data_IF_163140836445
#
_entry.id   IF_163140836445
#
_cell.length_a   1.000
_cell.length_b   1.000
_cell.length_c   1.000
_cell.angle_alpha   90.00
_cell.angle_beta   90.00
_cell.angle_gamma   90.00
#
_symmetry.space_group_name_H-M   'P 1'
#
loop_
_entity.id
_entity.type
_entity.pdbx_description
1 polymer ?
#
# COMPACT_ATOMS: atom_id res chain seq x y z
N UNK A 1 6.63 17.59 -16.61
CA UNK A 1 7.05 17.47 -15.20
C UNK A 1 8.11 16.71 -14.56
N UNK A 2 9.25 17.02 -14.12
CA UNK A 2 10.02 15.92 -14.03
C UNK A 2 10.14 14.55 -12.91
N UNK A 3 10.34 13.27 -13.61
CA UNK A 3 10.06 12.46 -12.86
C UNK A 3 10.04 12.03 -11.66
N UNK A 4 11.23 12.58 -11.39
CA UNK A 4 11.41 13.17 -9.55
C UNK A 4 10.47 13.40 -8.30
N UNK A 5 9.55 14.06 -8.97
CA UNK A 5 8.40 13.89 -8.27
C UNK A 5 7.44 12.62 -8.16
N UNK A 6 7.51 11.60 -8.78
CA UNK A 6 6.79 10.22 -8.56
C UNK A 6 7.64 9.85 -7.29
N UNK A 7 9.12 10.52 -6.82
CA UNK A 7 9.62 9.66 -5.70
C UNK A 7 8.83 9.88 -4.25
N UNK A 8 8.51 11.08 -4.15
CA UNK A 8 7.89 11.38 -2.86
C UNK A 8 6.58 10.57 -2.69
N UNK A 9 5.63 11.32 -3.92
CA UNK A 9 4.42 10.17 -3.80
C UNK A 9 4.46 8.48 -3.63
N UNK A 10 5.08 8.11 -4.40
CA UNK A 10 5.20 6.40 -3.92
C UNK A 10 5.53 6.31 -2.58
N UNK A 11 6.39 7.31 -1.52
CA UNK A 11 6.96 7.07 -0.42
C UNK A 11 5.45 7.21 0.26
N UNK A 12 5.39 8.64 0.06
CA UNK A 12 3.81 8.98 0.78
C UNK A 12 2.48 7.85 0.97
N UNK A 13 2.33 6.83 -0.58
CA UNK A 13 1.07 6.13 -0.70
C UNK A 13 1.70 4.98 0.19
N UNK A 14 2.71 4.17 -0.06
CA UNK A 14 3.65 3.08 0.69
C UNK A 14 3.64 3.27 2.09
N UNK A 15 3.75 4.60 2.83
CA UNK A 15 3.91 4.69 4.21
C UNK A 15 2.29 4.59 4.77
N UNK A 16 0.89 4.97 3.54
CA UNK A 16 -0.19 4.32 3.58
C UNK A 16 -0.89 3.51 3.69
N UNK A 17 -0.31 2.08 2.53
CA UNK A 17 -0.06 0.95 2.35
C UNK A 17 0.37 0.54 3.66
N UNK A 18 1.32 0.48 4.50
CA UNK A 18 2.42 0.14 5.22
C UNK A 18 1.06 0.16 6.75
N UNK A 19 0.75 1.26 6.72
CA UNK A 19 -0.19 1.35 7.60
C UNK A 19 -1.50 0.39 7.10
N UNK A 20 -2.15 0.64 6.66
CA UNK A 20 -3.15 -0.62 6.26
C UNK A 20 -3.33 -1.67 6.63
N UNK A 21 -1.92 -2.21 5.87
CA UNK A 21 -1.78 -3.76 6.15
C UNK A 21 -0.97 -4.32 7.16
N UNK A 22 -1.11 -3.38 8.15
CA UNK A 22 0.50 -3.38 9.49
C UNK A 22 -0.59 -3.94 10.65
N UNK A 23 -0.73 -4.47 11.41
CA UNK A 23 -1.71 -4.35 12.75
C UNK A 23 -1.15 -4.12 13.39
N UNK A 24 -1.47 -2.72 14.36
CA UNK A 24 -0.77 -1.88 15.72
C UNK A 24 -0.79 -2.87 16.95
N UNK A 25 -1.90 -3.77 16.85
CA UNK A 25 -1.38 -4.89 18.16
C UNK A 25 -1.48 -6.21 17.49
N UNK A 26 -0.82 -7.54 18.37
CA UNK A 26 -1.00 -8.47 18.69
C UNK A 26 -2.48 -9.28 18.31
N UNK A 27 -2.37 -10.32 17.55
CA UNK A 27 -3.71 -11.30 17.06
C UNK A 27 -4.25 -11.43 18.29
N UNK A 28 -5.90 -11.45 18.85
CA UNK A 28 -6.31 -11.91 19.84
C UNK A 28 -6.12 -13.69 19.98
N UNK A 29 -6.31 -13.90 21.72
CA UNK A 29 -6.10 -14.95 21.91
C UNK A 29 -7.06 -16.43 21.25
N UNK A 30 -7.01 -16.92 21.52
CA UNK A 30 -8.08 -18.23 20.64
C UNK A 30 -9.66 -18.25 21.52
N UNK A 31 -9.39 -17.67 22.93
CA UNK A 31 -10.45 -17.18 23.80
C UNK A 31 -10.75 -16.20 23.06
N UNK A 32 -10.50 -15.04 23.05
CA UNK A 32 -11.51 -14.43 22.40
C UNK A 32 -11.34 -13.66 21.05
N UNK A 33 -11.47 -15.32 19.88
CA UNK A 33 -11.59 -14.84 18.60
C UNK A 33 -13.35 -15.34 18.53
N UNK A 34 -13.92 -14.24 17.27
CA UNK A 34 -15.15 -14.83 16.54
C UNK A 34 -15.21 -16.00 16.32
N UNK A 35 -15.77 -17.16 16.30
CA UNK A 35 -16.15 -18.19 15.38
C UNK A 35 -16.12 -17.85 14.04
N UNK A 36 -14.86 -18.42 12.74
CA UNK A 36 -15.03 -17.75 11.94
C UNK A 36 -14.69 -19.06 10.79
N UNK A 37 -15.10 -19.10 9.81
CA UNK A 37 -15.32 -20.07 8.81
C UNK A 37 -14.34 -20.61 8.38
N UNK A 38 -13.78 -21.77 7.63
CA UNK A 38 -12.99 -22.19 7.18
C UNK A 38 -11.77 -21.12 6.33
N UNK A 39 -13.05 -20.72 4.97
CA UNK A 39 -12.14 -19.44 3.89
C UNK A 39 -11.78 -18.28 4.64
N UNK A 40 -12.69 -18.04 6.03
CA UNK A 40 -11.83 -16.72 6.72
C UNK A 40 -10.77 -16.86 7.62
N UNK A 41 -10.18 -18.33 7.98
CA UNK A 41 -9.03 -18.56 8.46
C UNK A 41 -7.83 -18.54 7.88
N UNK A 42 -8.24 -18.90 6.12
CA UNK A 42 -7.11 -18.23 5.27
C UNK A 42 -6.90 -16.92 4.68
N UNK A 43 -7.76 -16.12 4.57
CA UNK A 43 -7.84 -14.56 4.74
C UNK A 43 -7.43 -14.16 5.64
N UNK A 44 -7.53 -14.55 6.97
CA UNK A 44 -7.13 -14.23 7.95
C UNK A 44 -5.34 -14.48 8.17
N UNK A 45 -5.07 -15.27 7.29
CA UNK A 45 -3.44 -15.66 7.84
C UNK A 45 -2.81 -14.50 7.45
N UNK A 46 -2.59 -13.79 7.91
CA UNK A 46 -1.28 -12.87 8.44
C UNK A 46 -0.10 -12.87 7.06
N UNK A 47 0.03 -14.12 6.57
CA UNK A 47 1.08 -14.03 5.32
C UNK A 47 0.22 -13.56 3.82
N UNK A 48 -0.77 -13.15 4.07
CA UNK A 48 -1.60 -12.31 2.82
C UNK A 48 -1.06 -11.05 2.93
N UNK A 49 -1.37 -10.13 4.01
CA UNK A 49 -0.48 -8.63 4.24
C UNK A 49 1.02 -8.55 4.52
N UNK A 50 1.81 -9.64 4.63
CA UNK A 50 3.52 -9.33 5.04
C UNK A 50 3.07 -9.46 3.15
N UNK A 51 3.02 -11.03 2.39
CA UNK A 51 3.38 -10.97 1.44
C UNK A 51 3.10 -9.53 0.28
N UNK A 52 2.14 -8.71 0.28
CA UNK A 52 1.68 -7.48 -0.42
C UNK A 52 2.44 -6.66 -0.14
N UNK A 53 2.94 -6.56 1.38
CA UNK A 53 3.92 -5.21 1.71
C UNK A 53 5.17 -6.02 1.04
N UNK A 54 5.69 -6.76 1.15
CA UNK A 54 7.11 -6.91 0.39
C UNK A 54 6.94 -6.99 -0.93
N UNK A 55 6.09 -6.98 -1.48
CA UNK A 55 5.94 -7.04 -2.66
C UNK A 55 5.72 -5.69 -3.53
N UNK A 56 5.07 -4.75 -2.71
CA UNK A 56 4.60 -3.40 -2.73
C UNK A 56 5.79 -2.47 -2.32
N UNK A 57 6.38 -2.59 -1.83
CA UNK A 57 7.69 -1.90 -1.18
C UNK A 57 9.17 -2.30 -2.21
N UNK A 58 9.12 -4.10 -2.48
CA UNK A 58 9.89 -4.53 -3.80
C UNK A 58 10.00 -3.54 -5.36
N UNK A 59 8.63 -3.29 -5.64
CA UNK A 59 8.12 -2.65 -6.57
C UNK A 59 8.14 -1.17 -6.71
N UNK A 60 7.96 -0.47 -5.27
CA UNK A 60 8.27 0.97 -4.98
C UNK A 60 9.59 1.19 -5.08
N UNK A 61 10.58 0.40 -4.36
CA UNK A 61 12.37 -0.14 -4.74
C UNK A 61 12.94 -0.05 -5.66
N UNK A 62 12.05 -0.89 -6.57
CA UNK A 62 12.62 -1.10 -8.17
C UNK A 62 12.84 0.16 -9.08
N UNK A 63 11.09 0.98 -8.71
CA UNK A 63 10.81 2.23 -9.13
C UNK A 63 11.38 3.18 -8.95
N UNK A 64 11.80 3.40 -7.82
CA UNK A 64 12.93 4.39 -7.08
C UNK A 64 14.57 4.57 -7.55
N UNK A 65 14.75 3.18 -7.69
CA UNK A 65 16.47 2.74 -8.32
C UNK A 65 15.92 3.10 -9.85
N UNK A 66 15.38 2.95 -10.77
CA UNK A 66 15.27 3.03 -12.00
C UNK A 66 15.22 4.49 -12.10
N UNK A 67 14.36 5.26 -11.36
CA UNK A 67 14.59 6.87 -11.46
C UNK A 67 15.98 7.18 -11.19
N UNK A 68 16.24 6.94 -10.30
CA UNK A 68 17.32 7.39 -9.80
C UNK A 68 18.95 6.86 -11.14
N UNK A 69 19.19 6.13 -11.66
CA UNK A 69 19.40 5.68 -12.27
C UNK A 69 19.47 6.02 -13.85
N UNK A 70 18.28 6.88 -13.70
CA UNK A 70 17.72 7.70 -15.82
C UNK A 70 19.15 9.18 -15.08
N UNK A 71 19.02 9.34 -13.71
CA UNK A 71 19.97 10.54 -13.20
C UNK A 71 21.32 10.66 -13.78
N UNK A 72 22.19 9.37 -13.68
CA UNK A 72 22.86 8.62 -13.52
C UNK A 72 23.45 8.37 -14.92
N UNK A 73 23.17 8.16 -16.15
CA UNK A 73 23.57 6.94 -16.91
C UNK A 73 24.96 7.16 -17.68
N UNK A 74 25.88 7.89 -16.39
CA UNK A 74 27.37 7.59 -17.25
C UNK A 74 28.23 6.48 -16.19
N UNK A 75 26.89 5.82 -15.44
CA UNK A 75 27.26 5.13 -14.23
C UNK A 75 27.02 3.61 -14.78
N UNK A 76 28.07 2.60 -14.97
CA UNK A 76 27.75 0.88 -15.50
C UNK A 76 26.84 0.18 -14.46
N UNK A 77 26.54 0.51 -13.47
CA UNK A 77 26.05 0.01 -12.35
C UNK A 77 23.97 0.67 -13.20
N UNK A 78 24.24 1.49 -13.79
CA UNK A 78 22.97 2.51 -13.93
C UNK A 78 22.27 1.83 -15.39
N UNK A 79 23.01 1.41 -16.25
CA UNK A 79 22.72 0.98 -17.26
C UNK A 79 22.32 -0.33 -17.07
N UNK A 80 23.08 -1.27 -16.51
CA UNK A 80 23.11 -2.82 -15.95
C UNK A 80 21.53 -2.54 -15.19
N UNK A 81 20.99 -1.72 -14.19
CA UNK A 81 19.76 -1.63 -13.66
C UNK A 81 19.02 -1.61 -14.73
N UNK A 82 19.07 -0.33 -15.62
CA UNK A 82 17.94 -0.07 -16.54
C UNK A 82 17.71 -1.20 -17.50
N UNK A 83 18.83 -1.85 -18.18
CA UNK A 83 18.62 -2.93 -19.10
C UNK A 83 18.11 -4.29 -18.24
N UNK A 84 18.10 -4.71 -16.95
CA UNK A 84 17.57 -5.74 -16.40
C UNK A 84 16.08 -5.39 -15.63
N UNK A 85 15.93 -4.18 -15.25
CA UNK A 85 14.54 -4.01 -14.66
C UNK A 85 13.12 -3.38 -15.59
N UNK A 86 13.94 -2.92 -16.64
CA UNK A 86 13.40 -2.24 -17.56
C UNK A 86 13.22 -2.90 -18.97
N UNK A 87 12.29 -3.15 -19.96
CA UNK A 87 11.80 -3.73 -21.22
C UNK A 87 12.18 -3.13 -21.68
N UNK A 88 11.69 -1.54 -21.63
CA UNK A 88 11.68 -0.33 -22.65
C UNK A 88 12.58 0.78 -22.40
N UNK A 89 14.04 0.56 -22.76
CA UNK A 89 15.07 1.28 -21.95
C UNK A 89 14.96 2.86 -22.81
N UNK A 90 14.33 3.12 -23.94
CA UNK A 90 15.14 3.66 -25.11
C UNK A 90 13.74 5.42 -24.80
N UNK A 91 13.23 5.56 -23.49
CA UNK A 91 12.13 6.62 -23.69
C UNK A 91 12.39 7.51 -22.15
N UNK A 92 13.36 7.76 -22.19
CA UNK A 92 13.90 9.57 -21.64
C UNK A 92 12.73 10.56 -21.43
N UNK A 93 11.68 10.56 -22.78
CA UNK A 93 10.82 11.15 -23.12
C UNK A 93 9.35 10.59 -22.38
N UNK A 94 9.11 9.06 -21.98
CA UNK A 94 7.79 8.85 -21.84
C UNK A 94 7.57 8.67 -19.67
N UNK A 95 8.33 9.31 -18.91
CA UNK A 95 7.99 8.93 -17.77
C UNK A 95 7.36 10.09 -16.97
N UNK A 96 6.76 10.87 -17.94
CA UNK A 96 5.59 11.48 -16.96
C UNK A 96 4.33 11.11 -16.48
N UNK A 97 4.64 11.07 -15.00
CA UNK A 97 3.08 10.69 -14.19
C UNK A 97 2.10 11.14 -14.81
N UNK A 98 1.86 10.33 -15.21
CA UNK A 98 -0.28 10.31 -15.20
C UNK A 98 -0.72 10.68 -14.48
N UNK A 99 -1.74 11.52 -14.15
CA UNK A 99 -2.94 12.11 -13.33
C UNK A 99 -3.04 11.07 -12.62
N UNK A 100 -3.96 10.18 -13.30
CA UNK A 100 -4.38 8.48 -12.37
C UNK A 100 -2.99 8.41 -11.39
N UNK A 101 -1.94 8.60 -11.82
CA UNK A 101 -1.34 8.15 -10.57
C UNK A 101 -1.10 8.94 -9.27
N UNK A 102 -0.95 9.88 -9.85
CA UNK A 102 -0.93 11.36 -8.20
C UNK A 102 -2.39 10.66 -7.45
N UNK A 103 -3.58 10.59 -8.20
CA UNK A 103 -5.16 10.28 -7.62
C UNK A 103 -4.86 8.93 -7.04
N UNK A 104 -3.78 7.72 -7.35
CA UNK A 104 -3.52 6.47 -7.39
C UNK A 104 -2.76 6.70 -5.87
N UNK A 105 -1.71 7.64 -5.78
CA UNK A 105 -1.03 7.62 -4.51
C UNK A 105 -1.87 8.54 -3.50
N UNK A 106 -2.60 9.35 -4.25
CA UNK A 106 -3.96 10.26 -3.03
C UNK A 106 -4.61 9.08 -2.09
N UNK A 107 -5.53 8.69 -3.23
CA UNK A 107 -6.10 7.50 -2.32
C UNK A 107 -5.54 6.48 -1.71
N UNK A 108 -4.15 6.06 -1.90
CA UNK A 108 -3.60 4.64 -1.40
C UNK A 108 -3.03 5.64 0.34
N UNK A 109 -2.56 7.08 0.17
CA UNK A 109 -2.38 7.76 1.40
C UNK A 109 -3.33 7.90 2.56
N UNK A 110 -4.90 8.50 1.61
CA UNK A 110 -5.69 8.61 2.19
C UNK A 110 -6.76 7.64 3.07
N UNK A 111 -6.68 6.04 2.36
CA UNK A 111 -7.18 5.40 2.73
C UNK A 111 -6.48 4.61 3.95
N UNK A 112 -4.63 4.84 3.65
CA UNK A 112 -4.22 4.96 5.36
C UNK A 112 -4.34 5.87 6.53
N UNK A 113 -4.71 7.01 5.83
CA UNK A 113 -4.65 7.95 7.25
C UNK A 113 -6.14 7.58 7.64
N UNK A 114 -7.30 7.24 6.76
CA UNK A 114 -8.44 6.90 7.78
C UNK A 114 -8.13 5.93 8.52
N UNK A 115 -7.48 4.60 7.98
CA UNK A 115 -7.28 3.57 8.60
C UNK A 115 -6.19 3.99 10.07
N UNK A 116 -5.21 4.73 10.14
CA UNK A 116 -4.64 5.39 11.33
C UNK A 116 -5.54 5.93 12.30
N UNK A 117 -6.74 6.39 11.96
CA UNK A 117 -7.19 7.18 12.84
C UNK A 117 -8.97 6.07 13.13
N UNK A 118 -8.54 5.17 12.76
CA UNK A 118 -9.41 4.08 13.49
C UNK A 118 -8.27 3.48 14.40
N UNK A 119 -7.09 3.08 14.11
CA UNK A 119 -5.94 2.68 15.09
C UNK A 119 -6.40 3.50 16.80
N UNK A 120 -6.51 4.73 16.38
CA UNK A 120 -6.28 6.06 17.42
C UNK A 120 -7.95 5.86 18.30
N UNK A 121 -8.53 5.60 17.18
CA UNK A 121 -9.95 5.98 18.19
C UNK A 121 -10.48 4.59 19.32
N UNK A 122 -10.05 3.34 18.69
CA UNK A 122 -9.99 2.33 19.06
C UNK A 122 -9.17 1.81 20.17
N UNK A 123 -7.66 2.51 20.07
CA UNK A 123 -6.42 2.07 20.45
C UNK A 123 -6.59 0.47 21.33
N UNK A 124 -6.46 0.23 21.99
CA UNK A 124 -6.16 -0.86 22.51
C UNK A 124 -7.47 -2.27 22.11
N UNK A 125 -8.36 -1.80 21.66
CA UNK A 125 -9.30 -2.39 21.61
C UNK A 125 -9.38 -2.55 19.85
N UNK A 126 -8.97 -2.23 19.23
CA UNK A 126 -8.57 -2.41 17.67
C UNK A 126 -8.14 -3.69 17.75
N UNK A 127 -8.17 -4.58 16.52
CA UNK A 127 -7.98 -5.78 16.31
C UNK A 127 -8.39 -6.18 14.72
N UNK A 128 -7.54 -6.79 13.79
CA UNK A 128 -7.45 -7.08 12.97
C UNK A 128 -8.62 -7.99 12.29
N UNK A 129 -8.54 -8.96 13.48
CA UNK A 129 -9.65 -9.97 13.60
C UNK A 129 -10.26 -9.86 14.13
N UNK A 130 -12.19 -10.14 14.25
CA UNK A 130 -13.13 -10.10 14.65
C UNK A 130 -13.23 -10.70 15.79
N UNK A 131 -12.56 -9.90 17.09
CA UNK A 131 -12.61 -10.92 18.45
C UNK A 131 -13.48 -9.43 19.42
N UNK A 132 -14.18 -10.38 20.43
CA UNK A 132 -15.01 -9.80 21.15
C UNK A 132 -13.76 -10.28 22.53
N UNK A 133 -13.04 -8.57 22.58
CA UNK A 133 -12.35 -8.51 24.05
C UNK A 133 -13.00 -8.37 25.53
N UNK A 134 -12.47 -8.60 26.50
CA UNK A 134 -13.09 -8.28 28.20
C UNK A 134 -12.71 -7.23 28.42
N UNK A 135 -14.10 -6.20 28.79
CA UNK A 135 -14.30 -4.71 28.61
C UNK A 135 -14.40 -4.01 26.95
N UNK A 136 -15.12 -4.69 26.02
CA UNK A 136 -15.04 -4.02 24.98
C UNK A 136 -16.01 -3.01 24.81
N UNK A 137 -15.88 -1.82 24.70
CA UNK A 137 -16.58 -0.59 24.55
C UNK A 137 -17.31 -0.34 22.88
N UNK A 138 -17.98 0.40 22.98
CA UNK A 138 -18.47 1.16 22.07
C UNK A 138 -17.70 2.40 21.40
N UNK A 139 -17.17 2.22 21.18
CA UNK A 139 -16.09 3.98 20.44
C UNK A 139 -17.58 4.40 19.28
N UNK A 140 -18.07 5.64 19.94
CA UNK A 140 -18.58 5.99 18.90
C UNK A 140 -17.98 7.39 18.39
N UNK A 141 -16.75 7.61 18.91
CA UNK A 141 -15.56 8.95 18.55
C UNK A 141 -14.86 8.87 17.58
N UNK A 142 -14.45 10.11 16.92
CA UNK A 142 -13.67 10.01 15.26
C UNK A 142 -14.48 9.17 14.06
N UNK A 143 -13.18 8.63 13.38
CA UNK A 143 -14.39 8.43 12.34
C UNK A 143 -15.57 6.97 12.45
N UNK A 144 -15.69 6.45 13.55
CA UNK A 144 -16.79 5.64 13.75
C UNK A 144 -18.19 6.72 14.14
N UNK A 145 -18.05 8.13 14.58
CA UNK A 145 -19.23 8.83 14.25
C UNK A 145 -19.90 9.42 13.17
N UNK A 146 -19.13 8.76 12.04
CA UNK A 146 -19.41 9.14 10.81
C UNK A 146 -20.28 8.02 10.23
N UNK A 147 -19.56 6.97 9.95
CA UNK A 147 -19.75 5.58 9.35
C UNK A 147 -19.59 4.20 10.96
N UNK A 148 -19.88 3.32 10.31
CA UNK A 148 -20.13 1.92 11.46
C UNK A 148 -18.55 1.21 11.57
N UNK A 149 -18.21 1.24 9.71
CA UNK A 149 -17.15 0.46 9.68
C UNK A 149 -15.57 0.90 9.08
N UNK A 150 -15.50 2.54 9.43
CA UNK A 150 -14.93 3.28 8.41
C UNK A 150 -12.88 2.77 8.30
N UNK A 151 -13.05 1.87 9.27
CA UNK A 151 -12.00 0.86 8.93
C UNK A 151 -11.87 -0.10 7.54
N UNK A 152 -13.42 -0.79 7.20
CA UNK A 152 -13.19 -1.35 5.76
C UNK A 152 -13.14 -0.23 4.56
N UNK A 153 -13.72 0.96 4.67
CA UNK A 153 -13.80 1.98 4.24
C UNK A 153 -12.30 2.43 3.62
N UNK A 154 -11.05 2.52 4.64
CA UNK A 154 -9.94 2.98 4.64
C UNK A 154 -9.16 1.86 3.85
N UNK A 155 -9.37 0.42 4.16
CA UNK A 155 -8.81 -0.36 3.11
C UNK A 155 -9.43 -0.42 1.68
N UNK A 156 -10.63 -0.34 1.72
CA UNK A 156 -11.18 -0.53 0.52
C UNK A 156 -10.55 0.52 -0.77
N UNK A 157 -10.45 1.92 -0.03
CA UNK A 157 -10.03 3.52 -0.72
C UNK A 157 -8.28 3.02 -0.84
N UNK A 158 -7.36 2.24 0.35
CA UNK A 158 -6.44 2.08 -0.03
C UNK A 158 -5.68 1.00 -1.33
N UNK A 159 -6.96 0.17 -1.39
CA UNK A 159 -6.56 -1.16 -2.59
C UNK A 159 -6.90 -0.66 -4.15
N UNK A 160 -8.34 0.65 -4.29
CA UNK A 160 -8.57 1.12 -5.23
C UNK A 160 -7.36 2.31 -5.86
N UNK A 161 -6.50 3.21 -4.89
CA UNK A 161 -5.57 3.43 -5.06
C UNK A 161 -4.26 2.94 -5.68
N UNK A 162 -3.56 1.22 -5.06
CA UNK A 162 -2.98 0.84 -5.23
C UNK A 162 -3.21 0.39 -7.04
N UNK A 163 -4.70 0.30 -7.35
CA UNK A 163 -4.80 0.09 -8.23
C UNK A 163 -4.97 0.47 -9.33
N UNK A 164 -5.16 1.79 -9.35
CA UNK A 164 -5.26 2.79 -9.80
C UNK A 164 -3.47 3.31 -10.03
N UNK A 165 -2.77 3.44 -9.40
CA UNK A 165 -1.39 3.60 -9.28
C UNK A 165 -0.56 3.09 -10.23
N UNK A 166 -0.80 1.63 -9.96
CA UNK A 166 0.18 0.28 -10.70
C UNK A 166 -0.49 0.50 -12.01
N UNK A 167 -1.90 0.63 -12.26
CA UNK A 167 -2.08 0.81 -13.46
C UNK A 167 -1.71 1.96 -14.21
N UNK A 168 -1.60 2.65 -13.63
CA UNK A 168 -1.34 4.10 -14.53
C UNK A 168 0.11 4.21 -14.79
N UNK A 169 1.11 2.93 -13.89
CA UNK A 169 2.23 2.97 -14.30
C UNK A 169 2.46 1.60 -15.85
N UNK A 170 1.41 0.90 -15.59
CA UNK A 170 1.19 0.13 -16.86
C UNK A 170 1.03 0.71 -18.45
N UNK A 171 0.68 1.71 -18.35
CA UNK A 171 0.03 2.75 -19.29
C UNK A 171 1.15 3.79 -19.53
N UNK A 172 1.95 4.09 -18.52
CA UNK A 172 3.08 5.02 -18.97
C UNK A 172 4.27 4.35 -19.21
N UNK A 173 3.70 3.09 -19.90
CA UNK A 173 4.99 1.86 -19.71
C UNK A 173 6.28 1.95 -19.29
N UNK A 174 6.26 1.99 -17.84
CA UNK A 174 6.76 1.26 -16.67
C UNK A 174 6.48 -0.23 -16.39
N UNK A 175 7.23 -0.91 -17.58
CA UNK A 175 6.92 -2.58 -17.15
C UNK A 175 8.11 -2.72 -16.34
N UNK A 176 8.30 -3.01 -14.99
CA UNK A 176 8.94 -4.10 -14.51
C UNK A 176 8.91 -5.66 -15.50
N UNK A 177 10.18 -6.00 -16.21
CA UNK A 177 10.66 -7.33 -16.35
C UNK A 177 10.46 -8.55 -15.59
N UNK A 178 10.18 -7.99 -14.37
CA UNK A 178 10.18 -9.65 -13.49
C UNK A 178 8.74 -9.52 -12.94
N UNK A 179 7.50 -9.46 -13.52
CA UNK A 179 6.29 -10.23 -13.80
C UNK A 179 6.01 -10.50 -14.65
N UNK A 180 6.95 -11.52 -15.48
CA UNK A 180 6.69 -12.91 -16.04
C UNK A 180 7.34 -13.79 -15.87
#
# INVERSE_FOLDING_TARGET
MQPLIKIPCILVAMVGLHITVTPPHPPPTEEEKAASTGLEVVIKRRSGATIVRTICWGTALAEVAVILANYAPSLPISRALLSTLTSTYDSMDRIHPSPLFFVGCFLTAFGGFIRYNCYKALGSMFTFEMSIRKDHALVTSGPYSIVRHPGYTGVLITLTGMLLMHGAEVDDGFVLRLTV
#
